data_IF_826630449324
#
_entry.id   IF_826630449324
#
_cell.length_a   1.000
_cell.length_b   1.000
_cell.length_c   1.000
_cell.angle_alpha   90.00
_cell.angle_beta   90.00
_cell.angle_gamma   90.00
#
_symmetry.space_group_name_H-M   'P 1'
#
loop_
_entity.id
_entity.type
_entity.pdbx_description
1 polymer ?
#
# COMPACT_ATOMS: atom_id res chain seq x y z
N UNK A 1 -11.21 -6.31 -21.57
CA UNK A 1 -9.52 -5.82 -21.74
C UNK A 1 -9.35 -6.07 -20.45
N UNK A 2 -7.54 -6.45 -20.35
CA UNK A 2 -7.71 -6.77 -18.62
C UNK A 2 -7.49 -5.22 -17.76
N UNK A 3 -8.37 -5.53 -16.44
CA UNK A 3 -8.11 -4.31 -15.93
C UNK A 3 -6.64 -3.71 -15.84
N UNK A 4 -6.69 -2.50 -15.21
CA UNK A 4 -5.87 -1.63 -14.96
C UNK A 4 -5.31 -1.37 -13.35
N UNK A 5 -3.90 -2.29 -12.74
CA UNK A 5 -3.75 -1.57 -11.46
C UNK A 5 -3.00 -0.87 -11.16
N UNK A 6 -2.69 0.04 -10.46
CA UNK A 6 -1.85 0.89 -10.32
C UNK A 6 -0.88 0.38 -8.61
N UNK A 7 -0.07 -0.08 -8.65
CA UNK A 7 0.98 -0.16 -7.04
C UNK A 7 1.90 0.88 -6.83
N UNK A 8 1.71 1.95 -6.05
CA UNK A 8 2.42 2.72 -5.07
C UNK A 8 3.80 2.02 -4.67
N UNK A 9 4.99 2.68 -5.03
CA UNK A 9 5.74 1.85 -4.18
C UNK A 9 5.91 0.29 -4.87
N UNK A 10 5.88 -0.08 -6.20
CA UNK A 10 5.58 -0.77 -6.30
C UNK A 10 6.58 -2.27 -7.36
N UNK A 11 7.99 -1.40 -6.99
CA UNK A 11 9.09 -2.04 -7.83
C UNK A 11 9.80 -2.61 -6.56
N UNK A 12 9.81 -2.91 -5.36
CA UNK A 12 10.27 -3.29 -4.03
C UNK A 12 9.77 -3.50 -3.33
N UNK A 13 10.23 -4.77 -2.24
CA UNK A 13 9.07 -5.56 -1.24
C UNK A 13 8.11 -5.78 -1.24
N UNK A 14 7.12 -5.42 -0.74
CA UNK A 14 5.64 -6.08 -0.16
C UNK A 14 5.05 -5.60 -2.00
N UNK A 15 5.39 -4.12 -2.08
CA UNK A 15 5.13 -3.65 -3.34
C UNK A 15 5.00 -4.48 -4.38
N UNK A 16 6.66 -4.68 -5.10
CA UNK A 16 6.79 -5.87 -5.81
C UNK A 16 6.11 -7.27 -5.67
N UNK A 17 6.17 -7.65 -4.42
CA UNK A 17 4.73 -8.70 -4.79
C UNK A 17 3.58 -8.46 -4.88
N UNK A 18 3.03 -7.28 -4.61
CA UNK A 18 1.90 -7.52 -5.06
C UNK A 18 1.60 -7.23 -6.54
N UNK A 19 2.66 -6.09 -7.01
CA UNK A 19 2.89 -5.96 -8.78
C UNK A 19 2.67 -7.40 -8.85
N UNK A 20 3.51 -8.11 -8.81
CA UNK A 20 4.02 -9.78 -9.45
C UNK A 20 2.14 -10.85 -9.10
N UNK A 21 1.82 -10.48 -8.26
CA UNK A 21 0.84 -11.61 -7.87
C UNK A 21 -0.79 -10.94 -8.35
N UNK A 22 -0.58 -9.84 -8.76
CA UNK A 22 -1.49 -8.70 -9.50
C UNK A 22 -1.16 -9.54 -11.19
N UNK A 23 -0.05 -8.89 -11.62
CA UNK A 23 0.35 -9.63 -13.31
C UNK A 23 0.23 -10.83 -13.57
N UNK A 24 -0.08 -11.86 -12.52
CA UNK A 24 0.47 -13.28 -12.54
C UNK A 24 -1.67 -13.56 -12.15
N UNK A 25 -2.40 -12.55 -12.08
CA UNK A 25 -3.62 -13.07 -11.89
C UNK A 25 -4.45 -12.72 -12.95
N UNK A 26 -3.43 -11.95 -13.98
CA UNK A 26 -3.95 -11.28 -15.28
C UNK A 26 -4.09 -9.85 -15.52
N UNK A 27 -3.99 -9.13 -14.51
CA UNK A 27 -3.95 -7.89 -14.72
C UNK A 27 -3.21 -7.05 -15.54
N UNK A 28 -3.13 -5.68 -16.15
CA UNK A 28 -2.08 -4.84 -16.56
C UNK A 28 -1.70 -4.22 -15.41
N UNK A 29 -0.82 -4.36 -15.20
CA UNK A 29 0.07 -3.39 -13.90
C UNK A 29 0.70 -2.30 -14.22
N UNK A 30 0.72 -1.17 -13.65
CA UNK A 30 1.82 -0.50 -13.45
C UNK A 30 2.20 -0.07 -12.09
N UNK A 31 3.72 0.18 -11.94
CA UNK A 31 4.32 0.30 -10.58
C UNK A 31 4.91 1.88 -10.23
N UNK A 32 4.38 2.69 -9.25
CA UNK A 32 5.29 3.71 -9.28
C UNK A 32 6.14 3.67 -8.30
N UNK A 33 7.65 4.88 -8.39
CA UNK A 33 8.43 4.66 -6.88
C UNK A 33 8.63 6.06 -7.14
N UNK A 34 9.35 6.47 -6.41
CA UNK A 34 10.43 8.28 -5.76
C UNK A 34 11.51 8.00 -6.18
N UNK A 35 12.27 7.37 -5.04
CA UNK A 35 13.68 7.27 -5.30
C UNK A 35 14.34 6.53 -6.37
N UNK A 36 14.48 4.90 -5.86
CA UNK A 36 15.75 3.99 -6.40
C UNK A 36 15.16 3.87 -7.55
N UNK A 37 15.84 4.75 -8.83
CA UNK A 37 16.02 4.20 -10.30
C UNK A 37 16.60 3.61 -11.15
N UNK A 38 17.50 2.57 -10.56
CA UNK A 38 18.19 1.39 -10.68
C UNK A 38 17.65 -0.16 -10.37
N UNK A 39 16.87 0.20 -8.78
CA UNK A 39 15.90 -0.89 -8.31
C UNK A 39 14.34 -1.02 -8.99
N UNK A 40 13.85 -0.11 -9.41
CA UNK A 40 13.13 0.02 -10.96
C UNK A 40 12.93 -0.20 -11.79
N UNK A 41 14.12 -0.27 -12.38
CA UNK A 41 14.79 -0.47 -13.70
C UNK A 41 15.32 -2.14 -13.47
N UNK A 42 15.24 -2.71 -12.87
CA UNK A 42 15.74 -3.83 -12.51
C UNK A 42 14.10 -4.66 -12.43
N UNK A 43 13.54 -4.31 -11.90
CA UNK A 43 12.21 -4.97 -11.64
C UNK A 43 11.46 -4.81 -12.86
N UNK A 44 11.43 -3.56 -13.14
CA UNK A 44 11.16 -3.42 -14.74
C UNK A 44 11.20 -4.74 -16.02
N UNK A 45 12.74 -4.86 -15.69
CA UNK A 45 13.59 -5.20 -17.21
C UNK A 45 12.82 -7.13 -16.61
N UNK A 46 13.09 -7.31 -15.19
CA UNK A 46 12.80 -8.69 -15.02
C UNK A 46 11.31 -9.08 -14.79
N UNK A 47 10.43 -8.35 -15.04
CA UNK A 47 9.05 -8.40 -14.90
C UNK A 47 8.34 -8.27 -15.89
N UNK A 48 8.57 -7.29 -16.65
CA UNK A 48 7.72 -6.69 -17.69
C UNK A 48 7.05 -5.69 -16.94
N UNK A 49 6.56 -5.35 -15.88
CA UNK A 49 6.11 -4.11 -15.23
C UNK A 49 6.59 -3.14 -15.58
N UNK A 50 5.49 -2.43 -16.11
CA UNK A 50 6.25 -0.62 -16.75
C UNK A 50 5.91 -0.35 -15.57
N UNK A 51 7.48 0.82 -14.63
CA UNK A 51 7.58 1.70 -13.72
C UNK A 51 7.72 2.77 -13.72
N UNK A 52 6.92 3.75 -13.25
CA UNK A 52 6.72 5.26 -13.55
C UNK A 52 6.94 6.19 -11.78
N UNK A 53 8.27 7.20 -12.65
CA UNK A 53 8.66 7.81 -11.27
C UNK A 53 7.67 9.18 -10.67
N UNK A 54 7.31 9.30 -9.11
CA UNK A 54 6.94 10.22 -8.72
C UNK A 54 7.05 10.25 -7.59
N UNK A 55 6.88 11.39 -6.44
CA UNK A 55 6.43 11.05 -5.11
C UNK A 55 5.39 11.09 -4.93
N UNK A 56 4.30 10.44 -3.98
CA UNK A 56 3.02 10.34 -3.78
C UNK A 56 3.04 11.46 -2.45
N UNK A 57 3.94 12.16 -2.06
CA UNK A 57 3.92 13.16 -1.62
C UNK A 57 3.14 14.63 -2.37
N UNK A 58 3.42 14.62 -3.54
CA UNK A 58 3.24 15.42 -4.32
C UNK A 58 1.63 15.08 -5.04
N UNK A 59 0.68 16.41 -4.41
CA UNK A 59 -0.67 15.93 -5.40
C UNK A 59 -0.15 16.02 -6.98
N UNK A 60 0.34 17.22 -7.37
CA UNK A 60 0.19 17.40 -9.19
C UNK A 60 1.28 16.40 -9.58
N UNK A 61 2.54 15.60 -9.18
CA UNK A 61 2.81 14.93 -9.29
C UNK A 61 2.10 13.32 -9.50
N UNK A 62 1.52 13.30 -8.68
CA UNK A 62 0.45 11.91 -8.68
C UNK A 62 -0.29 12.14 -9.44
N UNK A 63 -1.03 13.57 -9.92
CA UNK A 63 -1.86 13.78 -10.96
C UNK A 63 -1.54 13.36 -12.39
N UNK A 64 -0.35 13.97 -12.42
CA UNK A 64 0.34 13.71 -13.92
C UNK A 64 0.81 12.40 -14.43
N UNK A 65 1.08 11.54 -13.11
CA UNK A 65 1.74 10.33 -13.49
C UNK A 65 0.51 9.08 -13.24
N UNK A 66 -0.36 9.40 -12.71
CA UNK A 66 -1.67 8.62 -12.93
C UNK A 66 -2.22 9.22 -14.55
N UNK A 67 -2.42 10.38 -15.01
CA UNK A 67 -2.72 10.56 -16.50
C UNK A 67 -1.65 10.12 -16.82
N UNK A 68 -0.42 9.94 -16.86
CA UNK A 68 0.58 8.99 -17.86
C UNK A 68 0.29 7.49 -17.81
N UNK A 69 -0.02 7.31 -17.06
CA UNK A 69 -0.48 5.50 -16.92
C UNK A 69 -1.69 5.34 -17.13
N UNK A 70 -2.81 6.10 -17.66
CA UNK A 70 -3.57 6.13 -18.01
C UNK A 70 -3.65 6.27 -19.60
N UNK A 71 -2.65 6.94 -20.26
CA UNK A 71 -2.74 7.10 -21.02
C UNK A 71 -1.86 5.81 -22.12
N UNK A 72 -0.90 5.38 -21.70
CA UNK A 72 -0.19 4.23 -21.96
C UNK A 72 -1.23 2.81 -21.41
N UNK A 73 -2.00 2.66 -20.53
CA UNK A 73 -2.40 1.27 -20.72
C UNK A 73 -3.59 1.37 -20.56
N UNK A 74 -4.65 2.25 -19.70
CA UNK A 74 -5.71 2.06 -19.77
C UNK A 74 -6.50 2.84 -18.17
N UNK A 75 -7.59 3.15 -18.53
CA UNK A 75 -8.46 3.93 -16.93
C UNK A 75 -8.08 2.94 -15.68
N UNK A 76 -6.92 3.99 -14.63
CA UNK A 76 -6.84 2.93 -13.57
C UNK A 76 -8.11 2.14 -12.70
N UNK A 77 -8.09 1.07 -12.98
CA UNK A 77 -9.18 0.59 -11.94
C UNK A 77 -9.13 -0.11 -10.70
N UNK A 78 -7.81 -0.44 -10.20
CA UNK A 78 -7.23 -1.01 -9.04
C UNK A 78 -6.20 -0.16 -8.70
N UNK A 79 -6.39 0.59 -7.72
CA UNK A 79 -5.32 1.30 -6.99
C UNK A 79 -4.82 0.47 -6.20
N UNK A 80 -3.78 0.36 -5.25
CA UNK A 80 -2.95 -0.03 -3.98
C UNK A 80 -1.77 0.92 -3.75
N UNK A 81 -2.10 1.52 -2.62
CA UNK A 81 -1.50 2.34 -1.86
C UNK A 81 -0.97 1.76 -0.70
N UNK A 82 0.66 1.72 -1.58
CA UNK A 82 1.71 0.71 -0.59
C UNK A 82 2.68 1.91 -0.83
N UNK A 83 2.71 2.90 -1.05
CA UNK A 83 3.90 3.69 -0.59
C UNK A 83 3.93 4.13 1.00
N UNK A 84 5.40 3.92 1.68
CA UNK A 84 5.26 4.96 2.66
C UNK A 84 6.48 4.25 3.54
N UNK A 85 6.93 5.58 4.55
CA UNK A 85 8.43 5.42 4.99
C UNK A 85 7.77 5.71 6.48
N UNK A 86 9.07 5.52 6.79
CA UNK A 86 9.14 5.31 8.74
C UNK A 86 10.44 6.36 8.75
N UNK A 87 9.93 7.40 9.95
CA UNK A 87 10.87 7.98 10.69
C UNK A 87 10.94 8.12 12.13
N UNK A 88 12.02 7.20 13.00
CA UNK A 88 11.36 6.51 14.18
C UNK A 88 12.16 7.08 14.76
N UNK A 89 11.26 8.15 15.87
CA UNK A 89 12.05 8.61 17.34
C UNK A 89 11.08 8.22 18.10
N UNK A 90 11.44 8.44 19.57
CA UNK A 90 10.52 8.68 21.03
C UNK A 90 10.12 9.93 20.89
N UNK A 91 8.97 10.15 21.22
CA UNK A 91 8.30 11.03 21.02
C UNK A 91 9.07 12.84 21.33
N UNK A 92 9.32 12.61 22.84
CA UNK A 92 10.71 13.82 22.71
C UNK A 92 11.60 14.18 22.28
N UNK A 93 11.60 13.08 20.99
CA UNK A 93 13.39 13.32 20.58
C UNK A 93 12.71 13.87 18.71
N UNK A 94 11.50 13.57 18.43
CA UNK A 94 10.86 13.37 17.16
C UNK A 94 10.73 14.78 16.65
N UNK A 95 10.87 15.35 15.86
CA UNK A 95 11.62 16.55 14.76
C UNK A 95 10.12 16.60 14.20
N UNK A 96 9.58 17.78 14.24
CA UNK A 96 8.66 18.24 13.06
C UNK A 96 8.46 17.54 11.72
N UNK A 97 10.59 17.90 11.17
CA UNK A 97 10.54 17.23 9.69
C UNK A 97 10.00 15.62 9.68
N UNK A 98 10.62 14.97 10.43
CA UNK A 98 10.10 13.34 10.84
C UNK A 98 8.38 13.37 11.11
N UNK A 99 7.96 13.74 11.73
CA UNK A 99 6.50 13.81 11.67
C UNK A 99 6.16 14.20 10.25
N UNK A 100 6.29 15.63 10.10
CA UNK A 100 5.69 16.04 8.46
C UNK A 100 5.81 14.58 7.53
N UNK A 101 7.29 14.49 7.04
CA UNK A 101 7.16 13.93 6.47
C UNK A 101 6.67 12.28 6.24
N UNK A 102 6.85 11.10 7.34
CA UNK A 102 5.88 10.60 7.33
C UNK A 102 4.16 10.91 7.44
N UNK A 103 3.84 11.77 7.66
CA UNK A 103 1.97 12.23 7.53
C UNK A 103 2.05 12.55 5.66
N UNK A 104 3.22 12.91 5.12
CA UNK A 104 3.09 13.38 3.86
C UNK A 104 2.83 12.36 2.83
N UNK A 105 4.30 11.26 3.19
CA UNK A 105 3.99 10.38 2.40
C UNK A 105 2.72 9.40 2.62
N UNK A 106 2.78 8.83 3.64
CA UNK A 106 1.96 7.65 4.22
C UNK A 106 0.17 7.97 4.62
N UNK A 107 -0.26 9.27 4.58
CA UNK A 107 -1.28 9.82 4.86
C UNK A 107 -1.89 10.58 3.65
N UNK A 108 -1.18 11.57 3.43
CA UNK A 108 -1.65 12.24 2.49
C UNK A 108 -1.52 11.95 1.07
N UNK A 109 -0.28 11.18 0.89
CA UNK A 109 -0.08 10.21 -0.57
C UNK A 109 -1.12 9.47 -0.82
N UNK A 110 -1.94 8.75 0.69
CA UNK A 110 -3.52 7.72 -0.25
C UNK A 110 -4.44 8.81 -0.68
N UNK A 111 -4.47 10.33 -0.14
CA UNK A 111 -5.50 10.91 -0.75
C UNK A 111 -4.48 11.32 -2.21
N UNK A 112 -3.35 12.07 -1.87
CA UNK A 112 -3.28 12.50 -3.49
C UNK A 112 -3.38 11.17 -4.72
N UNK A 113 -3.76 10.31 -4.16
CA UNK A 113 -3.28 9.26 -5.23
C UNK A 113 -4.82 8.67 -5.22
N UNK A 114 -5.66 9.01 -4.84
CA UNK A 114 -6.80 8.26 -4.85
C UNK A 114 -7.86 9.38 -5.35
N UNK A 115 -7.29 10.73 -4.66
CA UNK A 115 -8.60 11.88 -5.41
C UNK A 115 -8.67 11.55 -7.07
N UNK A 116 -7.53 11.83 -7.53
CA UNK A 116 -7.21 12.12 -9.06
C UNK A 116 -7.94 10.82 -9.93
N UNK A 117 -8.14 9.80 -9.57
CA UNK A 117 -8.91 8.66 -10.14
C UNK A 117 -10.46 8.73 -9.88
N UNK A 118 -10.60 8.90 -8.51
CA UNK A 118 -11.96 8.95 -8.25
C UNK A 118 -12.96 9.26 -8.88
N UNK A 119 -13.14 10.70 -9.53
CA UNK A 119 -14.39 10.64 -10.74
C UNK A 119 -14.42 9.74 -11.89
N UNK A 120 -13.14 9.21 -12.37
CA UNK A 120 -13.19 8.41 -13.46
C UNK A 120 -13.52 6.87 -12.82
N UNK A 121 -13.37 6.31 -11.91
CA UNK A 121 -14.01 5.03 -10.85
C UNK A 121 -15.68 5.30 -10.85
N UNK A 122 -16.16 6.68 -10.37
CA UNK A 122 -17.36 6.64 -10.16
C UNK A 122 -18.04 7.06 -11.91
N UNK A 123 -17.82 7.16 -12.73
CA UNK A 123 -18.27 7.21 -13.69
C UNK A 123 -18.78 6.05 -14.39
N UNK A 124 -17.27 5.08 -14.02
CA UNK A 124 -17.18 3.58 -14.62
C UNK A 124 -17.98 2.86 -13.96
N UNK A 125 -17.96 3.17 -12.81
CA UNK A 125 -19.70 2.48 -11.88
C UNK A 125 -18.79 1.43 -10.94
N UNK A 126 -17.43 2.04 -11.13
CA UNK A 126 -16.07 0.61 -10.72
C UNK A 126 -14.84 1.14 -10.24
N UNK A 127 -13.97 0.37 -9.29
CA UNK A 127 -13.20 1.08 -8.52
C UNK A 127 -12.57 -0.22 -7.72
N UNK A 128 -11.43 -0.49 -7.21
CA UNK A 128 -10.86 -0.97 -6.17
C UNK A 128 -9.77 -0.65 -5.46
N UNK A 129 -9.92 -0.28 -4.26
CA UNK A 129 -8.76 0.72 -3.65
C UNK A 129 -8.62 -0.24 -2.58
N UNK A 130 -7.18 -0.50 -2.33
CA UNK A 130 -6.99 -1.09 -1.03
C UNK A 130 -5.23 -0.71 -0.42
N UNK A 131 -5.10 -0.28 0.73
CA UNK A 131 -4.47 0.27 1.06
C UNK A 131 -4.05 -0.05 2.09
N UNK A 132 -2.56 -0.27 2.39
CA UNK A 132 -1.65 -1.16 3.05
C UNK A 132 -1.28 -0.53 4.22
N UNK A 133 -1.95 -0.67 5.36
CA UNK A 133 -1.68 0.06 6.64
C UNK A 133 -0.75 -0.79 7.39
N UNK A 134 -0.88 -0.77 8.59
CA UNK A 134 -0.27 -1.45 9.26
C UNK A 134 -0.62 -2.43 10.58
N UNK A 135 -0.52 -3.35 11.55
CA UNK A 135 -0.62 -3.47 12.68
C UNK A 135 -0.04 -2.21 13.62
N UNK A 136 0.83 -1.57 13.33
CA UNK A 136 0.74 -0.20 13.94
C UNK A 136 0.15 0.87 14.08
N UNK A 137 -0.89 0.82 12.91
CA UNK A 137 -1.82 1.71 13.02
C UNK A 137 -3.10 1.00 13.85
N UNK A 138 -3.09 0.02 14.07
CA UNK A 138 -4.14 -0.74 15.21
C UNK A 138 -3.64 -0.51 16.25
N UNK A 139 -2.39 -1.30 16.80
CA UNK A 139 -1.72 -0.89 18.51
C UNK A 139 -1.03 -0.08 18.74
N UNK A 140 -0.61 0.68 18.18
CA UNK A 140 0.70 1.73 18.14
C UNK A 140 1.70 0.73 18.65
N UNK A 141 3.20 1.57 18.09
CA UNK A 141 4.49 1.32 18.33
C UNK A 141 5.23 2.02 19.52
N UNK A 142 5.76 1.64 20.02
CA UNK A 142 6.89 2.80 20.89
C UNK A 142 7.84 3.59 19.54
N UNK A 143 8.59 4.54 19.70
CA UNK A 143 8.89 5.22 18.97
C UNK A 143 8.50 5.68 17.01
N UNK A 144 7.51 5.17 17.28
CA UNK A 144 6.32 5.73 15.93
C UNK A 144 5.12 6.28 16.16
N UNK A 145 5.16 7.59 16.36
CA UNK A 145 3.93 8.00 17.00
C UNK A 145 3.07 8.73 15.92
N UNK A 146 4.23 9.26 14.73
CA UNK A 146 3.93 9.24 13.49
C UNK A 146 3.09 8.35 12.71
N UNK A 147 3.93 7.37 12.23
CA UNK A 147 3.81 6.45 11.55
C UNK A 147 2.62 5.38 11.86
N UNK A 148 2.36 5.25 13.13
CA UNK A 148 1.01 4.70 13.74
C UNK A 148 0.18 5.45 13.29
N UNK A 149 0.34 6.80 13.93
CA UNK A 149 -1.23 7.95 13.22
C UNK A 149 -1.50 7.56 11.75
N UNK A 150 -0.08 8.35 11.19
CA UNK A 150 -0.61 8.10 9.69
C UNK A 150 -1.29 6.52 9.15
N UNK A 151 -0.81 5.31 9.75
CA UNK A 151 -1.32 4.05 9.41
C UNK A 151 -2.66 3.85 10.03
N UNK A 152 -3.01 4.59 11.12
CA UNK A 152 -4.54 4.64 11.62
C UNK A 152 -5.14 5.62 10.60
N UNK A 153 -4.90 6.80 10.53
CA UNK A 153 -5.44 7.82 9.60
C UNK A 153 -6.19 6.72 7.98
N UNK A 154 -5.11 5.52 7.57
CA UNK A 154 -5.46 5.08 6.26
C UNK A 154 -6.82 4.42 6.75
N UNK A 155 -6.95 3.86 7.71
CA UNK A 155 -8.19 3.09 8.56
C UNK A 155 -9.66 3.88 7.97
N UNK A 156 -9.26 5.29 8.68
CA UNK A 156 -10.16 6.12 8.94
C UNK A 156 -10.61 6.41 6.91
N UNK A 157 -9.91 6.53 6.51
CA UNK A 157 -10.22 7.32 4.76
C UNK A 157 -10.87 6.47 4.53
N UNK A 158 -10.18 4.86 4.58
CA UNK A 158 -10.84 3.55 3.68
C UNK A 158 -11.99 3.42 3.79
N UNK A 159 -12.66 3.63 5.51
CA UNK A 159 -14.08 3.33 5.88
C UNK A 159 -14.57 4.34 4.93
N UNK A 160 -14.35 5.64 5.14
CA UNK A 160 -15.00 6.80 4.73
C UNK A 160 -15.43 6.57 3.03
N UNK A 161 -14.11 6.45 2.23
CA UNK A 161 -14.13 5.78 1.28
C UNK A 161 -15.24 4.85 1.01
N UNK A 162 -15.15 3.67 1.50
CA UNK A 162 -16.72 2.09 1.49
C UNK A 162 -17.61 3.17 1.28
N UNK A 163 -18.15 4.36 1.99
CA UNK A 163 -19.33 4.81 2.35
C UNK A 163 -19.48 5.55 1.18
N UNK A 164 -19.17 6.34 0.70
CA UNK A 164 -18.85 6.91 -0.33
C UNK A 164 -19.33 6.20 -1.97
N UNK A 165 -18.37 5.17 -2.27
CA UNK A 165 -17.87 4.46 -3.20
C UNK A 165 -19.18 2.87 -3.30
N UNK A 166 -19.51 2.92 -2.49
CA UNK A 166 -20.47 2.13 -2.05
C UNK A 166 -21.83 2.07 -3.97
N UNK A 167 -22.58 2.75 -3.89
CA UNK A 167 -23.48 2.93 -4.56
C UNK A 167 -23.19 3.11 -5.70
N UNK A 168 -21.59 3.35 -6.37
CA UNK A 168 -20.81 3.28 -7.14
C UNK A 168 -19.77 2.05 -7.64
N UNK A 169 -20.24 1.04 -7.08
CA UNK A 169 -19.51 -0.53 -7.54
C UNK A 169 -18.19 0.05 -6.90
N UNK A 170 -17.81 1.01 -6.20
CA UNK A 170 -16.07 1.19 -5.80
C UNK A 170 -15.77 0.75 -3.91
N UNK A 171 -15.37 -0.06 -4.31
CA UNK A 171 -14.95 -0.87 -2.56
C UNK A 171 -13.50 -0.30 -2.47
N UNK A 172 -13.24 -0.19 -1.06
CA UNK A 172 -12.35 0.89 -0.58
C UNK A 172 -11.60 -0.69 0.71
N UNK A 173 -11.15 -0.66 0.62
CA UNK A 173 -10.57 -1.82 1.75
C UNK A 173 -8.94 -2.06 2.53
N UNK A 174 -8.62 -1.82 3.90
CA UNK A 174 -7.21 -2.15 4.20
C UNK A 174 -6.67 -2.98 4.81
N UNK A 175 -5.41 -3.80 4.45
CA UNK A 175 -4.26 -4.70 5.03
C UNK A 175 -3.99 -4.07 6.10
N UNK A 176 -3.71 -4.58 7.11
CA UNK A 176 -2.65 -4.56 8.47
C UNK A 176 -1.65 -5.76 8.32
N UNK A 177 -0.24 -5.19 7.95
CA UNK A 177 0.73 -6.56 7.63
C UNK A 177 1.17 -6.22 8.95
N UNK A 178 1.22 -7.60 9.97
CA UNK A 178 2.36 -7.45 10.99
C UNK A 178 3.84 -7.56 10.08
N UNK A 179 5.09 -7.99 10.88
CA UNK A 179 6.08 -7.88 10.53
C UNK A 179 6.72 -8.99 9.14
N UNK A 180 6.58 -8.37 7.96
CA UNK A 180 7.20 -9.20 6.63
C UNK A 180 8.34 -9.40 6.53
N UNK A 181 9.28 -10.35 5.77
CA UNK A 181 10.24 -11.06 5.24
C UNK A 181 10.72 -9.75 4.17
N UNK A 182 10.98 -8.26 4.43
CA UNK A 182 11.62 -7.34 3.28
C UNK A 182 12.81 -6.96 3.92
N UNK A 183 13.68 -6.51 2.58
CA UNK A 183 15.24 -6.04 2.69
C UNK A 183 15.03 -5.41 3.80
N UNK A 184 14.12 -4.63 4.51
CA UNK A 184 14.42 -3.60 5.42
C UNK A 184 14.02 -4.25 6.94
N UNK A 185 13.58 -5.35 7.06
CA UNK A 185 13.80 -6.21 8.38
C UNK A 185 14.94 -7.49 8.27
N UNK A 186 15.00 -7.66 7.05
CA UNK A 186 16.60 -8.52 6.80
C UNK A 186 17.75 -7.70 7.30
N UNK A 187 17.37 -6.31 7.16
CA UNK A 187 19.09 -5.33 7.50
C UNK A 187 18.80 -5.50 8.76
N UNK A 188 17.85 -6.03 9.78
CA UNK A 188 18.25 -5.83 11.24
C UNK A 188 19.18 -7.05 11.76
N UNK A 189 19.54 -6.97 12.99
CA UNK A 189 20.60 -8.05 13.25
C UNK A 189 19.62 -9.02 13.70
N UNK A 190 20.42 -10.46 13.81
CA UNK A 190 19.63 -11.17 14.38
C UNK A 190 19.03 -11.54 15.47
N UNK A 191 19.49 -10.66 16.79
CA UNK A 191 19.13 -11.09 17.68
C UNK A 191 18.14 -9.55 18.05
N UNK A 192 17.58 -9.14 16.91
CA UNK A 192 16.61 -8.15 16.93
C UNK A 192 15.38 -8.39 15.95
N UNK A 193 15.57 -9.67 14.96
CA UNK A 193 14.55 -10.56 14.71
C UNK A 193 14.00 -11.71 15.03
N UNK A 194 14.82 -12.22 15.72
CA UNK A 194 14.42 -13.18 16.86
C UNK A 194 13.69 -12.45 17.86
N UNK A 195 13.59 -11.49 18.67
CA UNK A 195 13.03 -10.76 19.44
C UNK A 195 12.00 -10.38 18.99
N UNK A 196 11.85 -10.39 17.37
CA UNK A 196 10.60 -10.04 17.31
C UNK A 196 9.65 -11.21 16.69
N UNK A 197 10.29 -11.84 16.00
CA UNK A 197 9.59 -13.38 16.01
C UNK A 197 8.94 -14.27 17.19
N UNK A 198 10.23 -14.07 18.12
CA UNK A 198 9.30 -14.35 19.22
C UNK A 198 7.81 -13.69 20.07
N UNK A 199 7.76 -12.64 19.19
CA UNK A 199 5.91 -12.04 19.69
C UNK A 199 5.19 -12.34 18.88
N UNK A 200 5.69 -13.01 18.06
CA UNK A 200 4.80 -13.34 16.68
C UNK A 200 3.80 -15.01 16.88
N UNK A 201 2.83 -15.02 17.10
CA UNK A 201 2.09 -16.46 17.88
C UNK A 201 2.43 -17.74 16.63
N UNK A 202 2.68 -17.35 15.39
CA UNK A 202 3.04 -18.18 13.91
C UNK A 202 4.28 -18.18 14.24
N UNK A 203 4.90 -17.86 14.93
CA UNK A 203 6.71 -18.25 15.60
C UNK A 203 6.86 -17.77 14.00
N UNK A 204 6.87 -16.65 12.89
CA UNK A 204 7.69 -16.56 11.99
C UNK A 204 7.25 -15.13 11.64
N UNK A 205 8.00 -14.57 10.72
CA UNK A 205 7.50 -13.40 10.05
C UNK A 205 7.22 -13.75 8.58
N UNK A 206 5.97 -13.31 8.39
CA UNK A 206 5.14 -13.07 7.14
C UNK A 206 5.76 -13.33 6.00
N UNK A 207 5.28 -13.41 4.73
CA UNK A 207 5.52 -12.98 3.39
C UNK A 207 5.48 -12.21 2.34
N UNK A 208 6.04 -11.30 1.98
CA UNK A 208 5.57 -10.40 0.70
C UNK A 208 4.43 -10.94 -0.10
N UNK A 209 4.68 -12.40 -0.48
CA UNK A 209 3.67 -13.12 -1.62
C UNK A 209 2.21 -13.05 -0.40
N UNK A 210 2.38 -13.50 0.89
CA UNK A 210 0.88 -13.63 1.85
C UNK A 210 0.01 -12.34 1.60
N UNK A 211 0.80 -11.17 1.80
CA UNK A 211 0.49 -9.63 1.60
C UNK A 211 -0.66 -9.90 0.49
N UNK A 212 0.78 -9.58 -0.45
CA UNK A 212 -0.03 -9.75 -2.68
C UNK A 212 -1.65 -10.64 -2.61
N UNK A 213 -1.69 -11.77 -1.58
CA UNK A 213 -2.44 -12.58 -2.26
C UNK A 213 -3.84 -12.15 -1.58
N UNK A 214 -3.77 -11.16 -0.36
CA UNK A 214 -4.96 -10.20 0.36
C UNK A 214 -5.16 -9.36 -0.69
N UNK A 215 -4.11 -8.78 -1.52
CA UNK A 215 -4.43 -7.71 -2.42
C UNK A 215 -5.23 -8.41 -3.87
N UNK A 216 -4.42 -9.39 -4.22
CA UNK A 216 -5.51 -10.28 -5.28
C UNK A 216 -6.87 -10.28 -5.35
N UNK A 217 -6.77 -10.65 -3.87
CA UNK A 217 -8.09 -11.46 -3.62
C UNK A 217 -9.16 -10.06 -3.73
N UNK A 218 -8.91 -9.07 -2.84
CA UNK A 218 -9.87 -7.80 -2.99
C UNK A 218 -9.95 -7.13 -4.17
N UNK A 219 -8.68 -7.31 -5.03
CA UNK A 219 -8.58 -6.71 -6.22
C UNK A 219 -9.71 -7.32 -7.33
N UNK A 220 -10.44 -8.80 -7.22
CA UNK A 220 -11.07 -9.44 -7.97
C UNK A 220 -12.47 -8.45 -8.05
N UNK A 221 -12.88 -9.43 -9.15
CA UNK A 221 -15.19 -8.89 -9.06
C UNK A 221 -15.77 -9.66 -8.07
N UNK A 222 -15.00 -10.97 -7.29
CA UNK A 222 -15.82 -11.69 -6.38
C UNK A 222 -15.46 -10.96 -4.90
N UNK A 223 -14.97 -10.11 -5.18
CA UNK A 223 -14.46 -9.13 -3.66
C UNK A 223 -15.43 -8.06 -3.36
N UNK A 224 -16.74 -8.08 -4.54
CA UNK A 224 -17.58 -6.36 -4.32
C UNK A 224 -18.44 -6.58 -3.60
N UNK A 225 -18.67 -7.41 -2.66
CA UNK A 225 -19.17 -7.20 -1.47
C UNK A 225 -18.48 -6.86 0.40
N UNK A 226 -17.12 -6.88 -0.29
CA UNK A 226 -16.44 -6.96 0.87
C UNK A 226 -15.82 -5.50 0.59
N UNK A 227 -16.08 -4.49 1.75
CA UNK A 227 -16.10 -3.05 1.40
C UNK A 227 -15.82 -2.09 2.75
N UNK A 228 -14.80 -1.91 2.95
CA UNK A 228 -14.88 -0.54 4.63
C UNK A 228 -13.64 -1.49 5.66
N UNK A 229 -13.86 -2.90 5.11
CA UNK A 229 -13.37 -4.21 5.86
C UNK A 229 -11.93 -3.67 5.94
N UNK A 230 -11.06 -4.23 7.17
CA UNK A 230 -9.80 -4.13 7.63
C UNK A 230 -8.96 -5.51 7.59
N UNK A 231 -8.17 -6.32 6.90
CA UNK A 231 -7.54 -7.57 6.93
C UNK A 231 -6.53 -7.35 7.79
N UNK A 232 -6.61 -8.02 8.79
CA UNK A 232 -5.11 -8.02 9.93
C UNK A 232 -4.15 -9.28 9.35
N UNK A 233 -2.93 -9.53 8.61
CA UNK A 233 -2.44 -10.35 8.34
C UNK A 233 -1.30 -9.77 8.70
N UNK A 234 -1.18 -10.75 10.21
CA UNK A 234 -0.16 -10.65 10.95
C UNK A 234 0.72 -11.61 12.13
N UNK A 235 0.24 -13.04 11.58
CA UNK A 235 0.40 -13.94 12.43
C UNK A 235 -0.17 -14.29 13.68
N UNK A 236 -1.19 -13.96 13.98
CA UNK A 236 -1.89 -13.81 15.08
C UNK A 236 -1.18 -12.57 15.93
N UNK A 237 -0.59 -11.39 15.69
CA UNK A 237 -0.02 -10.82 16.62
C UNK A 237 -0.80 -9.91 17.21
N UNK A 238 -1.80 -9.66 16.60
CA UNK A 238 -2.88 -8.97 17.12
C UNK A 238 -4.62 -8.96 16.04
N UNK A 239 -5.51 -8.81 17.62
CA UNK A 239 -6.80 -8.92 16.85
C UNK A 239 -7.56 -7.03 16.89
N UNK A 240 -8.48 -7.34 16.21
CA UNK A 240 -9.78 -6.18 16.18
C UNK A 240 -10.42 -6.67 16.07
#
# INVERSE_FOLDING_TARGET
>A
MARVALVTGGSRGIGAAISIGLKNAGYQVAASYAGNEATAAEFSAETGIKTYKWDVADYDACAAGIAQVEADLCPVEILVNNAGITRDAPFHKMTRDQWQQVIDTNLSGVFNMTHPIWPGMRERKFGRIITISSINGQKGQFAQVNYAASKAGDLGITKSLAHEGARMGITANAICPGYICTDMVMALSDKVRDSIVAQIPAGRLGTPDEIARCVVFLASDDAGFINGSTISANGAQFFV
#
